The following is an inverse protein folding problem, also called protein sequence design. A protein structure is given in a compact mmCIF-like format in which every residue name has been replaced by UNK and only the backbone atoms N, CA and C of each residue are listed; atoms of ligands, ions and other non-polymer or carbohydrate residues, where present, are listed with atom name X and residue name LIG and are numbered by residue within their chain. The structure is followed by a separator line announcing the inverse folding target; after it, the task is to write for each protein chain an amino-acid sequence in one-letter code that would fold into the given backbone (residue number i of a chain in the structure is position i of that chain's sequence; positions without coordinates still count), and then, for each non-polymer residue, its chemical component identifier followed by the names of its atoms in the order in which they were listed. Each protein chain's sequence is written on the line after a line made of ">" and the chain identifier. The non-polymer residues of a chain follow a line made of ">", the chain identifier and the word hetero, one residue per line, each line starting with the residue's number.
data_IF_110391507120
#
_entry.id   IF_110391507120
#
_cell.length_a   1.000
_cell.length_b   1.000
_cell.length_c   1.000
_cell.angle_alpha   90.00
_cell.angle_beta   90.00
_cell.angle_gamma   90.00
#
_symmetry.space_group_name_H-M   'P 1'
#
loop_
_entity.id
_entity.type
_entity.pdbx_description
1 polymer ?
#
# COMPACT_ATOMS: atom_id res chain seq x y z
N UNK A 1 11.90 -18.00 9.61
CA UNK A 1 11.45 -18.38 8.60
C UNK A 1 10.68 -17.22 8.53
N UNK A 2 10.96 -16.11 7.28
CA UNK A 2 10.45 -14.77 7.83
C UNK A 2 9.74 -15.30 5.93
N UNK A 3 8.30 -15.67 6.49
CA UNK A 3 7.17 -15.93 4.80
C UNK A 3 6.95 -14.95 4.23
N UNK A 4 7.18 -14.57 3.10
CA UNK A 4 6.43 -13.27 2.43
C UNK A 4 4.89 -13.34 2.40
N UNK A 5 4.25 -14.17 2.73
CA UNK A 5 2.53 -14.30 3.40
C UNK A 5 2.40 -13.80 4.44
N UNK A 6 3.02 -13.78 5.24
CA UNK A 6 3.05 -12.48 6.54
C UNK A 6 3.05 -11.02 6.37
N UNK A 7 3.95 -11.02 5.36
CA UNK A 7 4.25 -9.84 4.61
C UNK A 7 3.15 -9.24 3.96
N UNK A 8 2.40 -9.64 3.22
CA UNK A 8 1.11 -9.43 2.83
C UNK A 8 0.01 -9.20 3.51
N UNK A 9 -0.44 -9.95 4.66
CA UNK A 9 -1.15 -10.49 5.47
C UNK A 9 -1.13 -9.54 6.45
N UNK A 10 0.22 -9.04 6.77
CA UNK A 10 0.41 -7.64 7.56
C UNK A 10 -0.10 -6.44 7.21
N UNK A 11 0.49 -5.98 5.73
CA UNK A 11 0.08 -4.88 5.14
C UNK A 11 -1.34 -4.87 4.59
N UNK A 12 -1.99 -5.78 4.25
CA UNK A 12 -3.64 -5.54 3.96
C UNK A 12 -4.35 -5.60 5.26
N UNK A 13 -4.12 -5.76 6.62
CA UNK A 13 -4.22 -5.59 7.59
C UNK A 13 -4.43 -4.25 8.32
N UNK A 14 -2.97 -3.67 7.99
CA UNK A 14 -2.83 -2.53 8.77
C UNK A 14 -3.47 -1.26 8.17
N UNK A 15 -3.71 -1.46 6.56
CA UNK A 15 -4.20 -1.35 5.62
C UNK A 15 -5.93 -0.72 6.00
N UNK A 16 -6.42 -2.11 5.56
CA UNK A 16 -7.76 -1.79 6.24
C UNK A 16 -7.94 -1.56 7.54
N UNK A 17 -7.41 -1.34 8.63
CA UNK A 17 -7.17 -0.70 10.24
C UNK A 17 -6.63 0.53 9.60
N UNK A 18 -6.43 1.11 8.71
CA UNK A 18 -6.29 2.57 9.16
C UNK A 18 -7.48 3.67 8.49
N UNK A 19 -8.29 2.63 7.45
CA UNK A 19 -9.68 3.11 7.41
C UNK A 19 -10.80 2.51 6.56
N UNK A 20 -11.20 1.64 7.45
CA UNK A 20 -11.92 -0.06 7.22
C UNK A 20 -13.41 0.63 6.47
N UNK A 21 -14.08 2.18 6.45
CA UNK A 21 -14.85 2.38 5.63
C UNK A 21 -14.30 2.40 3.88
N UNK A 22 -13.51 3.01 4.16
CA UNK A 22 -13.05 3.68 2.70
C UNK A 22 -12.02 2.23 2.03
N UNK A 23 -11.85 1.63 2.59
CA UNK A 23 -11.10 -0.12 2.27
C UNK A 23 -11.97 -1.11 1.75
N UNK A 24 -12.81 -0.71 2.67
CA UNK A 24 -14.13 -1.68 2.69
C UNK A 24 -14.20 -2.68 0.89
N UNK A 25 -14.41 -1.30 -0.13
CA UNK A 25 -14.70 -1.57 -1.44
C UNK A 25 -13.33 -1.32 -2.64
N UNK A 26 -12.25 -1.45 -1.60
CA UNK A 26 -10.89 -1.53 -2.16
C UNK A 26 -9.91 -2.56 -2.52
N UNK A 27 -10.05 -3.00 -3.76
CA UNK A 27 -9.01 -4.23 -3.65
C UNK A 27 -7.69 -3.82 -3.95
N UNK A 28 -7.14 -3.87 -2.79
CA UNK A 28 -5.45 -4.49 -2.85
C UNK A 28 -4.88 -5.46 -3.13
N UNK A 29 -3.81 -5.35 -4.25
CA UNK A 29 -2.99 -6.70 -4.32
C UNK A 29 -1.45 -6.09 -3.76
N UNK A 30 -0.98 -7.11 -2.97
CA UNK A 30 0.37 -6.96 -2.23
C UNK A 30 0.66 -7.99 -2.78
N UNK A 31 2.22 -7.90 -3.32
CA UNK A 31 2.81 -8.95 -3.35
C UNK A 31 4.00 -9.10 -3.39
N UNK A 32 5.31 -9.91 -2.54
CA UNK A 32 6.23 -9.09 -2.52
C UNK A 32 7.70 -10.59 -3.32
N UNK A 33 8.69 -9.89 -3.79
CA UNK A 33 9.65 -10.96 -5.01
C UNK A 33 11.05 -10.39 -4.57
N UNK A 34 11.69 -11.14 -4.20
CA UNK A 34 13.38 -10.82 -4.46
C UNK A 34 13.68 -9.57 -3.61
N UNK A 35 12.99 -9.06 -2.52
CA UNK A 35 12.91 -8.00 -1.63
C UNK A 35 12.24 -6.66 -2.26
N UNK A 36 11.33 -6.80 -3.26
CA UNK A 36 10.63 -6.00 -4.17
C UNK A 36 9.61 -6.29 -3.63
N UNK A 37 8.88 -5.24 -3.06
CA UNK A 37 6.99 -5.09 -2.53
C UNK A 37 6.46 -3.95 -4.04
N UNK A 38 5.92 -5.48 -4.52
CA UNK A 38 4.41 -5.23 -5.39
C UNK A 38 3.38 -4.51 -4.85
N UNK A 39 2.83 -3.13 -4.26
CA UNK A 39 1.64 -2.58 -4.47
C UNK A 39 1.10 -1.96 -5.22
N UNK A 40 -0.30 -2.94 -5.60
CA UNK A 40 -1.10 -2.73 -6.83
C UNK A 40 -2.52 -2.38 -6.06
N UNK A 41 -3.40 -1.82 -7.12
CA UNK A 41 -4.75 -1.60 -6.63
C UNK A 41 -5.60 -0.63 -6.83
N UNK A 42 -6.98 -0.76 -6.73
CA UNK A 42 -8.14 0.32 -6.81
C UNK A 42 -8.79 0.84 -5.24
N UNK A 43 -8.23 1.95 -5.58
CA UNK A 43 -9.03 2.97 -3.94
C UNK A 43 -9.90 4.39 -4.78
N UNK A 44 -10.86 4.28 -4.10
CA UNK A 44 -11.93 5.94 -4.29
C UNK A 44 -11.36 7.00 -4.52
N UNK A 45 -10.47 7.03 -3.48
CA UNK A 45 -9.72 8.91 -2.95
C UNK A 45 -8.41 8.75 -3.25
N UNK A 46 -8.04 9.69 -2.81
CA UNK A 46 -6.52 9.59 -3.08
C UNK A 46 -5.69 10.36 -1.86
N UNK A 47 -7.01 10.35 -0.47
CA UNK A 47 -5.94 9.91 0.77
C UNK A 47 -5.81 8.56 1.15
N UNK A 48 -7.04 7.97 0.44
CA UNK A 48 -6.73 6.15 0.76
C UNK A 48 -5.43 5.65 0.34
N UNK A 49 -5.51 6.40 -1.12
CA UNK A 49 -4.09 5.92 -1.90
C UNK A 49 -3.00 6.36 -0.96
N UNK A 50 -2.78 7.58 -0.14
CA UNK A 50 -1.99 8.13 0.44
C UNK A 50 -1.53 7.54 1.63
N UNK A 51 -2.50 7.26 2.12
CA UNK A 51 -2.63 6.31 3.40
C UNK A 51 -2.11 4.80 3.19
N UNK A 52 -2.37 4.30 2.03
CA UNK A 52 -2.28 2.99 1.79
C UNK A 52 -0.63 2.71 1.63
N UNK A 53 -0.18 3.53 0.82
CA UNK A 53 1.38 3.87 0.50
C UNK A 53 2.08 4.31 1.92
N UNK A 54 1.59 5.23 2.49
CA UNK A 54 2.18 4.96 3.89
C UNK A 54 2.60 3.76 5.10
N UNK A 55 1.18 3.35 5.21
CA UNK A 55 1.47 1.68 5.53
C UNK A 55 2.11 0.56 5.29
N UNK A 56 2.08 0.40 4.32
CA UNK A 56 2.90 -0.34 3.28
C UNK A 56 4.55 0.23 3.38
N UNK A 57 4.73 1.48 3.19
CA UNK A 57 6.28 1.62 3.44
C UNK A 57 6.61 1.03 4.94
N UNK A 58 5.85 1.87 6.05
CA UNK A 58 6.00 1.76 7.46
C UNK A 58 6.51 0.15 7.44
N UNK A 59 5.62 -0.56 7.37
CA UNK A 59 5.84 -1.98 7.26
C UNK A 59 6.81 -2.83 6.91
N UNK A 60 7.53 -2.26 5.11
CA UNK A 60 8.74 -2.60 4.54
C UNK A 60 9.22 -2.16 5.18
N UNK A 61 9.82 -0.95 5.66
CA UNK A 61 10.42 -0.36 6.37
C UNK A 61 11.37 -1.27 7.67
N UNK A 62 9.92 -2.11 8.64
CA UNK A 62 10.62 -2.90 9.29
C UNK A 62 11.11 -4.32 9.03
N UNK A 63 11.16 -4.56 7.90
CA UNK A 63 11.93 -5.76 7.10
C UNK A 63 13.18 -4.97 6.71
N UNK A 64 14.21 -5.76 6.87
CA UNK A 64 15.42 -5.16 6.28
C UNK A 64 15.67 -5.76 4.95
N UNK A 65 15.24 -6.61 4.96
CA UNK A 65 15.42 -6.95 3.44
C UNK A 65 14.42 -6.88 2.24
N UNK A 66 13.41 -5.86 2.32
CA UNK A 66 12.82 -4.75 1.10
C UNK A 66 14.11 -3.86 1.22
N UNK A 67 13.98 -3.89 -0.43
CA UNK A 67 15.05 -2.97 -1.21
C UNK A 67 14.32 -2.03 -2.04
N UNK A 68 13.00 -2.28 -2.43
CA UNK A 68 11.98 -1.60 -2.96
C UNK A 68 10.86 -1.74 -2.91
N UNK A 69 10.08 -0.97 -3.51
CA UNK A 69 8.40 -1.11 -3.51
C UNK A 69 7.43 -0.09 -4.39
N UNK A 70 7.20 -0.86 -5.40
CA UNK A 70 6.58 -0.72 -6.45
C UNK A 70 4.98 0.10 -6.07
N UNK A 71 4.74 1.11 -6.83
CA UNK A 71 3.12 1.72 -6.25
C UNK A 71 2.33 1.40 -7.38
N UNK A 72 1.38 0.94 -7.60
CA UNK A 72 0.55 0.57 -8.81
C UNK A 72 -0.54 1.14 -8.65
N UNK A 73 -1.30 2.03 -8.53
CA UNK A 73 -2.84 2.67 -8.09
C UNK A 73 -3.71 3.08 -8.78
N UNK A 74 -4.64 3.10 -9.40
CA UNK A 74 -5.18 3.24 -10.32
C UNK A 74 -6.95 4.23 -9.21
N UNK A 75 -7.08 4.96 -10.09
CA UNK A 75 -8.29 5.86 -8.91
C UNK A 75 -9.38 5.92 -10.32
N UNK A 76 -10.29 6.04 -8.82
CA UNK A 76 -11.54 6.20 -9.38
C UNK A 76 -12.19 7.67 -9.40
N UNK A 77 -11.47 8.18 -9.08
CA UNK A 77 -11.50 9.91 -9.08
C UNK A 77 -9.99 10.19 -9.25
N UNK A 78 -9.97 10.54 -10.68
CA UNK A 78 -8.75 11.40 -11.15
C UNK A 78 -8.83 13.11 -10.80
N UNK A 79 -8.33 13.01 -9.36
CA UNK A 79 -8.20 14.67 -9.21
C UNK A 79 -6.85 14.65 -8.72
N UNK A 80 -5.76 15.39 -9.44
CA UNK A 80 -4.70 15.44 -9.37
C UNK A 80 -4.15 16.51 -8.49
N UNK A 81 -3.90 16.33 -7.37
CA UNK A 81 -3.51 17.47 -6.07
C UNK A 81 -2.94 16.83 -4.89
N UNK A 82 -1.65 17.54 -4.57
CA UNK A 82 -0.88 18.27 -4.58
C UNK A 82 0.62 18.28 -4.80
N UNK A 83 1.12 18.59 -5.99
CA UNK A 83 3.02 18.43 -5.86
C UNK A 83 3.11 19.70 -4.73
N UNK A 84 3.68 19.22 -3.34
CA UNK A 84 3.61 19.99 -2.29
C UNK A 84 5.22 20.15 -2.84
N UNK A 85 5.66 21.30 -3.71
CA UNK A 85 7.25 22.13 -3.63
C UNK A 85 7.29 22.30 -2.46
N UNK A 86 8.24 22.21 -1.60
CA UNK A 86 9.02 23.13 -0.10
C UNK A 86 10.82 22.81 -0.50
#
# INVERSE_FOLDING_TARGET
>A
MFDDGVIESVVKRDIHASDPDGFKDAHLIVTCYNGVVLLAGQVATADLKRRAQDVAASVASTIPRIEKIVKVFEYLDQEFCAHSTA
#
